data_IF_885693853691
#
_entry.id   IF_885693853691
#
_cell.length_a   1.000
_cell.length_b   1.000
_cell.length_c   1.000
_cell.angle_alpha   90.00
_cell.angle_beta   90.00
_cell.angle_gamma   90.00
#
_symmetry.space_group_name_H-M   'P 1'
#
loop_
_entity.id
_entity.type
_entity.pdbx_description
1 polymer ?
#
# COMPACT_ATOMS: atom_id res chain seq x y z
N UNK A 1 3.16 -36.80 61.98
CA UNK A 1 3.82 -38.37 62.52
C UNK A 1 4.14 -38.87 61.03
N UNK A 2 5.64 -39.23 61.04
CA UNK A 2 5.71 -39.93 59.75
C UNK A 2 5.83 -39.68 58.09
N UNK A 3 6.89 -38.87 57.70
CA UNK A 3 7.67 -39.13 56.36
C UNK A 3 8.60 -40.56 56.34
N UNK A 4 8.54 -41.08 55.40
CA UNK A 4 9.26 -40.35 53.94
C UNK A 4 9.00 -41.57 52.89
N UNK A 5 9.52 -41.56 51.61
CA UNK A 5 10.86 -41.25 50.65
C UNK A 5 9.94 -42.29 49.36
N UNK A 6 10.51 -41.92 48.48
CA UNK A 6 11.30 -41.43 47.21
C UNK A 6 11.43 -41.90 46.12
N UNK A 7 11.37 -40.66 45.20
CA UNK A 7 11.78 -40.60 43.44
C UNK A 7 12.77 -42.20 42.87
N UNK A 8 13.16 -41.76 42.04
CA UNK A 8 13.96 -42.05 40.96
C UNK A 8 13.67 -41.65 39.75
N UNK A 9 14.60 -40.51 39.00
CA UNK A 9 15.03 -40.62 37.96
C UNK A 9 15.43 -41.85 36.80
N UNK A 10 14.92 -41.78 35.69
CA UNK A 10 15.70 -42.17 34.18
C UNK A 10 15.19 -41.31 33.12
N UNK A 11 16.38 -41.19 32.16
CA UNK A 11 16.75 -40.49 30.89
C UNK A 11 16.87 -41.82 30.04
N UNK A 12 16.26 -41.81 28.99
CA UNK A 12 17.06 -42.66 27.85
C UNK A 12 16.09 -42.43 26.71
N UNK A 13 16.53 -41.87 25.66
CA UNK A 13 17.40 -41.73 24.68
C UNK A 13 17.32 -43.27 23.65
N UNK A 14 17.21 -42.40 22.62
CA UNK A 14 17.63 -43.15 21.30
C UNK A 14 16.73 -43.65 20.16
N UNK A 15 16.51 -42.97 19.51
CA UNK A 15 17.41 -42.75 17.99
C UNK A 15 17.30 -44.13 17.22
N UNK A 16 16.76 -43.34 15.77
CA UNK A 16 17.14 -44.15 14.58
C UNK A 16 16.49 -44.87 13.48
N UNK A 17 16.35 -44.50 12.23
CA UNK A 17 16.99 -45.33 10.89
C UNK A 17 15.90 -46.52 10.62
N UNK A 18 15.06 -45.79 9.42
CA UNK A 18 15.42 -46.19 8.29
C UNK A 18 15.24 -47.69 7.77
N UNK A 19 13.93 -47.91 7.48
CA UNK A 19 13.89 -49.67 6.96
C UNK A 19 13.30 -49.41 5.53
N UNK A 20 14.63 -49.31 4.61
CA UNK A 20 15.26 -49.56 2.87
C UNK A 20 14.23 -50.85 2.54
N UNK A 21 14.09 -50.41 0.72
CA UNK A 21 14.17 -51.43 -0.14
C UNK A 21 14.06 -52.56 -0.26
N UNK A 22 13.07 -53.53 -1.01
CA UNK A 22 13.02 -52.80 -2.76
C UNK A 22 12.12 -54.31 -2.70
N UNK A 23 11.23 -54.23 -3.88
CA UNK A 23 10.70 -55.60 -4.82
C UNK A 23 9.70 -54.94 -6.06
N UNK A 24 11.05 -55.36 -7.00
CA UNK A 24 10.66 -55.55 -8.54
C UNK A 24 9.50 -55.08 -9.10
N UNK A 25 9.34 -54.33 -10.50
CA UNK A 25 9.70 -54.52 -11.82
C UNK A 25 9.15 -55.39 -12.57
N UNK A 26 7.99 -55.13 -13.33
CA UNK A 26 8.02 -55.65 -14.88
C UNK A 26 6.93 -54.89 -15.46
N UNK A 27 7.33 -54.21 -16.88
CA UNK A 27 6.91 -54.81 -18.07
C UNK A 27 5.07 -53.69 -17.54
N UNK A 28 5.71 -52.90 -19.12
CA UNK A 28 4.04 -52.10 -20.08
C UNK A 28 4.53 -51.12 -20.72
N UNK A 29 5.23 -51.40 -22.10
CA UNK A 29 5.54 -50.33 -23.26
C UNK A 29 4.37 -50.49 -24.19
N UNK A 30 3.30 -49.32 -24.42
CA UNK A 30 2.71 -48.63 -24.79
C UNK A 30 3.37 -47.18 -25.52
N UNK A 31 3.74 -47.27 -26.55
CA UNK A 31 4.60 -46.06 -27.39
C UNK A 31 3.09 -45.80 -28.33
N UNK A 32 2.37 -44.93 -28.16
CA UNK A 32 1.57 -44.20 -29.16
C UNK A 32 1.76 -42.90 -28.93
N UNK A 33 2.25 -42.24 -30.59
CA UNK A 33 3.28 -41.13 -30.90
C UNK A 33 1.81 -39.91 -31.21
N UNK A 34 2.62 -38.95 -30.72
CA UNK A 34 2.12 -37.70 -31.66
C UNK A 34 0.78 -36.68 -30.66
N UNK A 35 1.29 -36.04 -29.98
CA UNK A 35 0.47 -34.72 -29.33
C UNK A 35 1.40 -33.84 -28.78
N UNK A 36 2.08 -33.16 -30.79
CA UNK A 36 2.48 -31.47 -30.24
C UNK A 36 1.73 -30.63 -29.57
N UNK A 37 2.58 -30.29 -28.21
CA UNK A 37 2.05 -29.06 -27.64
C UNK A 37 2.07 -28.29 -28.39
N UNK A 38 1.41 -27.48 -28.35
CA UNK A 38 1.50 -26.03 -29.16
C UNK A 38 2.41 -24.55 -28.18
N UNK A 39 3.76 -24.73 -28.27
CA UNK A 39 4.21 -24.20 -27.52
C UNK A 39 3.61 -22.62 -27.77
N UNK A 40 3.03 -22.35 -27.00
CA UNK A 40 1.56 -20.99 -26.51
C UNK A 40 3.01 -19.94 -26.40
N UNK A 41 3.87 -19.57 -27.65
CA UNK A 41 4.25 -18.07 -27.37
C UNK A 41 3.72 -17.11 -27.19
N UNK A 42 3.40 -16.86 -25.69
CA UNK A 42 3.23 -15.49 -25.43
C UNK A 42 3.57 -14.40 -25.72
N UNK A 43 3.29 -13.87 -26.92
CA UNK A 43 3.81 -12.21 -27.08
C UNK A 43 4.05 -11.46 -25.77
N UNK A 44 5.44 -11.91 -25.99
CA UNK A 44 5.15 -10.47 -24.53
C UNK A 44 5.20 -9.05 -25.33
N UNK A 45 4.16 -8.46 -25.27
CA UNK A 45 4.28 -6.92 -25.50
C UNK A 45 5.28 -6.43 -24.84
N UNK A 46 6.31 -5.88 -25.96
CA UNK A 46 7.30 -5.29 -25.25
C UNK A 46 6.65 -3.79 -24.67
N UNK A 47 7.45 -3.45 -23.71
CA UNK A 47 7.13 -2.36 -22.82
C UNK A 47 6.99 -1.34 -23.72
N UNK A 48 5.96 -0.80 -23.76
CA UNK A 48 6.21 0.40 -25.10
C UNK A 48 6.96 1.46 -24.06
N UNK A 49 8.23 1.87 -24.79
CA UNK A 49 9.25 2.62 -24.16
C UNK A 49 8.48 4.08 -24.60
N UNK A 50 7.66 4.50 -24.23
CA UNK A 50 6.63 5.51 -24.66
C UNK A 50 6.71 6.14 -22.99
N UNK A 51 7.09 6.95 -22.70
CA UNK A 51 6.79 8.01 -21.21
C UNK A 51 5.44 8.54 -21.41
N UNK A 52 4.91 7.70 -19.99
CA UNK A 52 3.21 7.91 -19.60
C UNK A 52 3.56 9.44 -19.55
N UNK A 53 2.63 10.35 -20.16
CA UNK A 53 2.06 11.66 -20.12
C UNK A 53 2.20 11.96 -18.52
N UNK A 54 2.51 12.92 -17.77
CA UNK A 54 2.27 13.26 -16.84
C UNK A 54 0.36 13.57 -16.48
N UNK A 55 -0.35 13.12 -15.07
CA UNK A 55 -1.43 13.66 -15.03
C UNK A 55 -1.74 14.97 -14.98
N UNK A 56 -2.48 15.76 -15.08
CA UNK A 56 -3.10 16.92 -14.34
C UNK A 56 -3.17 17.06 -13.38
N UNK A 57 -3.98 16.25 -12.81
CA UNK A 57 -4.28 16.26 -11.30
C UNK A 57 -2.70 15.89 -10.40
N UNK A 58 -2.56 16.98 -9.56
CA UNK A 58 -0.97 16.32 -9.14
C UNK A 58 -0.97 16.80 -7.30
N UNK A 59 -0.15 16.25 -6.74
CA UNK A 59 0.28 16.65 -5.71
C UNK A 59 1.20 17.56 -6.22
N UNK A 60 0.99 19.14 -5.31
CA UNK A 60 2.46 20.25 -5.91
C UNK A 60 3.22 20.27 -4.49
N UNK A 61 2.76 19.95 -3.46
CA UNK A 61 3.68 19.68 -2.24
C UNK A 61 3.18 18.85 -0.72
N UNK A 62 3.64 18.36 -0.29
CA UNK A 62 3.49 17.44 0.65
C UNK A 62 4.24 17.75 1.80
N UNK A 63 3.68 18.37 3.29
CA UNK A 63 4.15 18.92 4.39
C UNK A 63 4.30 17.41 5.27
N UNK A 64 5.07 17.06 6.08
CA UNK A 64 4.46 16.23 6.74
C UNK A 64 5.22 16.53 8.29
N UNK A 65 4.72 16.11 9.37
CA UNK A 65 4.74 16.91 10.86
C UNK A 65 3.96 15.84 11.70
N UNK A 66 4.80 15.81 12.94
CA UNK A 66 6.01 16.38 13.70
C UNK A 66 7.11 15.15 13.16
N UNK A 67 8.23 15.96 12.89
CA UNK A 67 9.19 14.63 12.40
C UNK A 67 10.35 15.07 13.53
N UNK A 68 10.53 13.94 14.53
CA UNK A 68 10.50 12.71 14.66
C UNK A 68 9.02 12.47 15.23
N UNK A 69 8.21 11.32 14.56
CA UNK A 69 6.88 11.55 15.68
C UNK A 69 6.69 10.61 16.57
N UNK A 70 6.37 10.80 17.36
CA UNK A 70 5.95 10.59 18.78
C UNK A 70 4.59 10.45 18.96
N UNK A 71 3.84 9.03 18.92
CA UNK A 71 2.43 9.23 19.26
C UNK A 71 1.72 9.50 20.32
N UNK A 72 2.99 9.81 21.62
CA UNK A 72 1.76 10.19 22.81
C UNK A 72 1.47 11.32 23.03
N UNK A 73 2.53 12.42 21.83
CA UNK A 73 2.43 14.06 21.33
C UNK A 73 1.32 14.89 20.65
N UNK A 74 0.51 13.66 20.09
CA UNK A 74 -0.50 14.32 19.20
C UNK A 74 -0.55 12.93 18.10
N UNK A 75 -1.36 13.58 17.12
CA UNK A 75 -1.28 13.25 15.45
C UNK A 75 -0.09 13.34 14.45
N UNK A 76 0.40 12.72 13.54
CA UNK A 76 1.21 12.84 12.32
C UNK A 76 0.57 13.32 11.57
N UNK A 77 0.58 14.23 10.84
CA UNK A 77 -0.02 14.84 9.61
C UNK A 77 0.58 14.94 8.23
N UNK A 78 -0.22 14.69 7.37
CA UNK A 78 -0.18 14.82 5.67
C UNK A 78 -0.67 15.58 5.33
N UNK A 79 -0.05 16.84 5.36
CA UNK A 79 -0.50 18.17 4.66
C UNK A 79 -0.01 18.71 3.23
N UNK A 80 -1.23 17.86 2.10
CA UNK A 80 -0.97 17.82 0.54
C UNK A 80 -1.53 19.11 0.01
N UNK A 81 -1.09 19.82 -0.56
CA UNK A 81 -1.09 21.20 -1.44
C UNK A 81 -1.68 20.35 -2.76
N UNK A 82 -2.86 19.84 -3.23
CA UNK A 82 -3.73 19.66 -4.56
C UNK A 82 -3.36 20.30 -5.57
N UNK A 83 -2.81 20.17 -7.38
CA UNK A 83 -3.69 21.13 -8.05
C UNK A 83 -4.89 20.36 -9.05
N UNK A 84 -5.88 20.85 -9.01
CA UNK A 84 -6.72 20.35 -9.71
C UNK A 84 -6.45 20.45 -11.54
N UNK A 85 -7.30 19.64 -12.27
CA UNK A 85 -7.52 19.65 -13.90
C UNK A 85 -7.91 21.58 -14.19
N UNK A 86 -7.10 21.75 -15.54
CA UNK A 86 -7.69 23.22 -15.60
C UNK A 86 -9.03 23.09 -15.84
N UNK A 87 -9.79 22.41 -16.29
CA UNK A 87 -11.26 21.48 -16.43
C UNK A 87 -11.75 20.89 -15.40
N UNK A 88 -12.16 21.05 -14.21
CA UNK A 88 -13.16 20.01 -13.65
C UNK A 88 -14.01 20.06 -13.22
N UNK A 89 -14.91 18.94 -13.38
CA UNK A 89 -16.17 19.23 -13.25
C UNK A 89 -16.30 19.44 -11.67
N UNK A 90 -17.35 19.73 -11.12
CA UNK A 90 -17.85 20.93 -9.98
C UNK A 90 -18.64 19.60 -9.56
N UNK A 91 -19.01 18.69 -10.09
CA UNK A 91 -19.78 17.13 -9.10
C UNK A 91 -18.59 16.30 -9.15
N UNK A 92 -17.50 15.98 -9.74
CA UNK A 92 -16.19 15.31 -8.90
C UNK A 92 -16.26 15.26 -7.39
N UNK A 93 -15.28 14.34 -6.99
CA UNK A 93 -15.25 14.08 -5.36
C UNK A 93 -13.44 13.83 -5.45
N UNK A 94 -13.06 14.95 -4.57
CA UNK A 94 -11.39 14.71 -4.38
C UNK A 94 -11.24 13.46 -3.80
N UNK A 95 -10.64 12.39 -3.91
CA UNK A 95 -9.96 11.21 -2.94
C UNK A 95 -8.40 11.71 -2.52
N UNK A 96 -8.05 12.04 -0.83
CA UNK A 96 -6.70 12.22 -0.64
C UNK A 96 -6.12 11.09 -0.08
N UNK A 97 -5.27 10.25 -0.59
CA UNK A 97 -4.93 9.01 0.47
C UNK A 97 -4.03 9.16 1.27
N UNK A 98 -3.88 8.45 2.31
CA UNK A 98 -2.53 7.98 2.73
C UNK A 98 -2.01 6.49 3.34
N UNK A 99 -1.40 6.19 2.64
CA UNK A 99 -1.16 4.42 3.18
C UNK A 99 0.52 4.75 3.53
N UNK A 100 0.34 4.12 4.88
CA UNK A 100 1.96 3.75 6.00
C UNK A 100 1.99 2.39 6.08
N UNK A 101 3.19 2.24 5.85
CA UNK A 101 3.67 0.70 5.28
C UNK A 101 5.04 0.62 6.73
N UNK A 102 5.22 -0.64 7.29
CA UNK A 102 6.45 -0.96 7.58
C UNK A 102 7.55 -1.63 6.58
N UNK A 103 8.69 -1.55 7.47
CA UNK A 103 9.64 -1.91 6.36
C UNK A 103 9.32 -3.04 6.23
N UNK A 104 8.86 -4.16 6.58
CA UNK A 104 8.86 -5.74 6.06
C UNK A 104 7.73 -5.47 5.01
N UNK A 105 7.12 -4.26 4.68
CA UNK A 105 6.56 -3.85 3.49
C UNK A 105 4.42 -4.08 3.80
N UNK A 106 4.36 -4.70 4.91
CA UNK A 106 3.01 -4.97 5.64
C UNK A 106 2.32 -3.59 5.76
N UNK A 107 1.13 -3.23 5.21
CA UNK A 107 0.19 -2.26 5.52
C UNK A 107 -0.10 -2.32 7.00
N UNK A 108 0.16 -1.35 7.35
CA UNK A 108 -0.38 -0.69 8.68
C UNK A 108 -1.76 0.07 9.30
N UNK A 109 -1.49 0.75 8.19
CA UNK A 109 -2.84 1.82 8.16
C UNK A 109 -3.06 2.53 6.72
N UNK A 110 -4.27 2.87 6.07
CA UNK A 110 -5.06 3.65 5.28
C UNK A 110 -5.74 4.50 5.82
N UNK A 111 -5.18 5.65 5.70
CA UNK A 111 -5.83 6.79 5.77
C UNK A 111 -6.37 7.68 4.64
N UNK A 112 -7.92 8.22 4.06
CA UNK A 112 -8.75 8.66 3.24
C UNK A 112 -9.49 10.04 3.55
N UNK A 113 -9.71 10.59 3.26
CA UNK A 113 -10.93 12.36 3.13
C UNK A 113 -11.13 11.91 1.78
N UNK A 114 -12.52 12.01 1.23
CA UNK A 114 -13.29 12.10 0.47
C UNK A 114 -14.14 13.68 0.72
N UNK A 115 -13.96 14.47 0.05
CA UNK A 115 -14.60 15.70 -0.32
C UNK A 115 -15.03 16.68 -1.69
N UNK A 116 -16.09 16.83 -1.60
CA UNK A 116 -16.38 17.74 -3.42
C UNK A 116 -15.20 18.81 -3.63
N UNK A 117 -15.39 18.61 -4.96
CA UNK A 117 -14.25 19.38 -5.69
C UNK A 117 -14.22 21.32 -5.39
N UNK A 118 -15.81 21.75 -5.62
CA UNK A 118 -16.20 22.96 -5.22
C UNK A 118 -15.59 23.46 -3.61
N UNK A 119 -15.88 22.67 -2.67
CA UNK A 119 -16.17 23.32 -1.53
C UNK A 119 -15.20 23.51 -0.83
N UNK A 120 -13.69 23.29 -1.21
CA UNK A 120 -12.47 23.91 -0.30
C UNK A 120 -11.74 24.35 -1.89
N UNK A 121 -11.98 24.78 -2.53
CA UNK A 121 -10.92 25.39 -3.77
C UNK A 121 -10.55 26.75 -3.41
N UNK A 122 -9.07 26.71 -3.60
CA UNK A 122 -8.45 28.40 -3.43
C UNK A 122 -8.20 28.48 -4.94
N UNK A 123 -8.58 29.52 -5.30
CA UNK A 123 -7.97 30.15 -6.47
C UNK A 123 -6.81 31.23 -6.57
N UNK A 124 -6.26 30.62 -7.16
CA UNK A 124 -4.35 31.93 -7.25
C UNK A 124 -4.68 32.24 -8.83
N UNK A 125 -5.06 33.41 -8.50
CA UNK A 125 -4.77 34.71 -9.85
C UNK A 125 -3.66 34.28 -10.83
N UNK A 126 -3.32 33.85 -12.19
CA UNK A 126 -2.60 34.22 -12.44
C UNK A 126 -2.03 35.23 -13.35
N UNK A 127 -0.68 35.80 -13.14
CA UNK A 127 -0.28 37.17 -13.21
C UNK A 127 -0.44 37.03 -14.97
N UNK A 128 -0.48 36.05 -15.58
CA UNK A 128 0.18 36.57 -17.14
C UNK A 128 -0.75 35.72 -17.69
N UNK A 129 -2.49 36.10 -17.62
CA UNK A 129 -3.45 36.21 -18.76
C UNK A 129 -4.08 34.54 -18.98
N UNK A 130 -2.60 33.88 -18.18
CA UNK A 130 -3.01 31.96 -17.90
C UNK A 130 -4.75 31.83 -17.57
N UNK A 131 -5.56 31.00 -17.45
CA UNK A 131 -6.71 30.49 -17.20
C UNK A 131 -6.08 30.16 -15.04
N UNK A 132 -6.91 30.42 -14.44
CA UNK A 132 -6.39 30.80 -12.90
C UNK A 132 -6.31 29.37 -12.42
N UNK A 133 -5.23 28.60 -11.62
CA UNK A 133 -4.65 27.12 -11.21
C UNK A 133 -5.44 27.36 -9.78
N UNK A 134 -6.89 26.31 -9.76
CA UNK A 134 -7.07 25.75 -8.34
C UNK A 134 -6.59 24.82 -8.06
N UNK A 135 -7.02 24.81 -7.12
CA UNK A 135 -5.53 24.09 -5.75
C UNK A 135 -6.53 24.29 -4.34
N UNK A 136 -6.64 22.73 -3.89
CA UNK A 136 -7.40 21.80 -2.70
C UNK A 136 -6.04 21.70 -1.59
N UNK A 137 -6.09 22.34 -0.72
CA UNK A 137 -5.43 21.69 0.54
C UNK A 137 -6.58 21.03 1.40
N UNK A 138 -5.58 19.78 1.82
CA UNK A 138 -6.16 18.29 2.59
C UNK A 138 -4.79 18.30 3.57
N UNK A 139 -5.31 18.05 4.92
CA UNK A 139 -4.91 17.34 6.23
C UNK A 139 -5.17 16.03 6.27
N UNK A 140 -4.44 14.59 6.19
CA UNK A 140 -4.81 13.73 6.74
C UNK A 140 -3.84 13.27 8.11
N UNK A 141 -4.79 13.15 9.09
CA UNK A 141 -4.10 13.05 10.52
C UNK A 141 -4.21 11.47 10.74
N UNK A 142 -2.77 11.00 10.86
CA UNK A 142 -2.98 9.53 11.55
C UNK A 142 -2.61 9.43 13.18
N UNK A 143 -3.30 8.73 14.26
CA UNK A 143 -2.73 8.53 15.38
C UNK A 143 -2.39 7.49 15.66
N UNK A 144 -1.26 7.15 15.22
CA UNK A 144 0.23 6.16 15.19
C UNK A 144 -0.25 4.97 15.20
N UNK A 145 -1.81 4.56 15.16
CA UNK A 145 -2.17 3.14 15.52
C UNK A 145 -2.71 2.21 14.01
N UNK A 146 -2.03 1.14 14.31
CA UNK A 146 -2.31 0.00 12.99
C UNK A 146 -4.24 -0.18 12.65
N UNK A 147 -3.75 -1.13 11.60
CA UNK A 147 -5.15 -2.02 11.69
C UNK A 147 -5.55 -2.50 12.77
N UNK A 148 -4.83 -3.04 13.47
CA UNK A 148 -5.49 -3.53 15.01
C UNK A 148 -5.87 -2.88 15.94
N UNK A 149 -5.59 -1.63 15.31
CA UNK A 149 -5.79 -0.41 16.89
C UNK A 149 -5.04 -0.67 17.70
N UNK A 150 -3.86 -1.17 17.01
CA UNK A 150 -2.68 -0.99 18.38
C UNK A 150 -1.64 0.06 18.13
N UNK A 151 -0.80 0.45 19.43
CA UNK A 151 -0.13 1.77 18.97
C UNK A 151 1.45 0.98 18.23
N UNK A 152 1.38 1.46 16.68
CA UNK A 152 2.76 1.16 16.20
C UNK A 152 4.23 1.30 17.13
N UNK A 153 5.17 0.45 16.58
CA UNK A 153 6.21 0.24 17.46
C UNK A 153 7.29 1.35 17.17
N UNK A 154 8.20 1.64 17.70
CA UNK A 154 9.48 2.63 17.62
C UNK A 154 10.08 2.42 16.50
N UNK A 155 10.40 2.83 15.27
CA UNK A 155 10.82 2.36 14.00
C UNK A 155 10.61 3.22 12.46
N UNK A 156 11.37 3.41 11.86
CA UNK A 156 11.12 3.51 10.44
C UNK A 156 10.59 3.26 9.56
N UNK A 157 9.17 3.80 9.44
CA UNK A 157 7.79 3.90 8.25
C UNK A 157 8.17 4.45 7.08
N UNK A 158 7.74 3.66 6.00
CA UNK A 158 7.63 4.51 4.84
C UNK A 158 6.06 4.52 4.56
N UNK A 159 5.27 5.87 4.08
CA UNK A 159 4.40 6.20 3.39
C UNK A 159 3.96 6.72 2.32
N UNK A 160 2.99 6.69 1.37
CA UNK A 160 2.39 6.98 -0.14
C UNK A 160 1.37 7.54 0.03
N UNK A 161 1.12 8.77 -0.53
CA UNK A 161 0.14 9.71 -0.48
C UNK A 161 -0.53 9.82 -1.98
N UNK A 162 -1.73 9.72 -2.53
CA UNK A 162 -1.85 9.63 -3.57
C UNK A 162 -3.18 10.38 -3.65
N UNK A 163 -3.93 11.43 -4.67
CA UNK A 163 -4.95 11.84 -5.48
C UNK A 163 -5.65 11.53 -6.47
N UNK A 164 -6.84 11.07 -6.31
CA UNK A 164 -7.86 10.82 -7.10
C UNK A 164 -9.09 11.61 -7.74
N UNK A 165 -9.43 11.66 -8.35
CA UNK A 165 -10.82 12.27 -8.88
C UNK A 165 -11.98 11.11 -9.35
N UNK A 166 -12.99 11.29 -8.79
CA UNK A 166 -13.98 10.13 -8.30
C UNK A 166 -15.13 10.93 -8.81
N UNK A 167 -15.75 10.01 -9.90
CA UNK A 167 -17.16 10.85 -10.31
C UNK A 167 -18.37 9.77 -9.79
N UNK A 168 -19.62 10.11 -9.12
CA UNK A 168 -20.42 9.26 -8.88
C UNK A 168 -21.44 8.39 -10.08
N UNK A 169 -21.19 7.43 -10.34
CA UNK A 169 -22.15 6.75 -11.30
C UNK A 169 -23.37 5.76 -10.46
N UNK A 170 -24.08 5.42 -11.78
CA UNK A 170 -24.92 4.29 -11.67
C UNK A 170 -24.16 3.05 -10.39
N UNK A 171 -23.29 2.97 -10.65
CA UNK A 171 -22.85 1.45 -10.14
C UNK A 171 -21.34 1.59 -9.22
N UNK A 172 -21.59 3.12 -8.54
CA UNK A 172 -20.61 3.41 -7.58
C UNK A 172 -19.90 4.78 -7.91
N UNK A 173 -18.57 5.07 -7.31
CA UNK A 173 -17.87 5.76 -7.15
C UNK A 173 -16.94 5.18 -8.53
N UNK A 174 -16.57 6.00 -9.34
CA UNK A 174 -15.46 5.69 -10.59
C UNK A 174 -14.36 6.71 -10.27
N UNK A 175 -13.27 6.05 -10.28
CA UNK A 175 -11.70 7.27 -10.57
C UNK A 175 -12.00 7.47 -12.25
N UNK A 176 -11.48 8.62 -12.72
CA UNK A 176 -11.21 9.66 -13.69
C UNK A 176 -10.25 9.67 -13.70
N UNK A 177 -9.31 10.27 -12.73
CA UNK A 177 -8.11 10.64 -12.81
C UNK A 177 -7.52 10.06 -11.67
N UNK A 178 -5.88 9.93 -11.48
CA UNK A 178 -5.21 9.61 -10.78
C UNK A 178 -3.73 10.88 -10.38
N UNK A 179 -3.10 11.32 -9.67
CA UNK A 179 -1.97 11.77 -10.00
C UNK A 179 -0.85 10.47 -9.48
N UNK A 180 0.48 11.54 -9.95
CA UNK A 180 1.65 10.13 -9.45
C UNK A 180 1.40 10.47 -7.99
N UNK A 181 2.02 9.40 -7.01
CA UNK A 181 2.05 9.30 -5.68
C UNK A 181 3.44 9.71 -5.40
N UNK A 182 3.21 10.30 -3.75
CA UNK A 182 4.24 10.80 -3.39
C UNK A 182 4.50 10.10 -2.11
N UNK A 183 6.26 9.85 -1.90
CA UNK A 183 6.41 8.76 -0.53
C UNK A 183 7.40 9.73 -0.12
N UNK A 184 7.59 9.00 1.11
CA UNK A 184 8.61 9.56 2.32
C UNK A 184 8.46 8.76 3.01
N UNK A 185 9.35 8.97 4.18
CA UNK A 185 9.45 8.39 5.28
C UNK A 185 9.41 8.66 7.09
N UNK A 186 8.78 8.06 7.64
CA UNK A 186 8.57 8.58 8.88
C UNK A 186 9.21 7.78 10.22
N UNK A 187 9.87 9.05 10.95
CA UNK A 187 10.56 8.31 12.11
C UNK A 187 9.94 8.21 13.72
N UNK A 188 9.48 7.11 13.99
CA UNK A 188 8.53 6.64 15.14
C UNK A 188 9.69 6.97 16.15
N UNK A 189 9.39 7.52 17.34
CA UNK A 189 10.19 7.74 18.45
C UNK A 189 9.06 7.73 19.73
N UNK A 190 9.63 7.19 21.16
CA UNK A 190 8.98 7.14 22.21
C UNK A 190 9.65 8.85 22.65
#
# INVERSE_FOLDING_TARGET
MTDPKSAPTSIARRVSHVVTVTLLLLIGSVVLPGAQLPDASAKTKSKSSVPRPEPDLKILSLHTAPMPYKPQDGAFHFMATVQLPKEVDEQLMLEVSALVTSSSMTSLRFLSIRQPVNEHVQTIPSANGETPQRHVQVDLAWDGLDHNKQQVPVGSYEYEVRVKLLSNGEKGQRTQMLSWPKRGKILVKN
#
